data_IF_428930281146
#
_entry.id   IF_428930281146
#
_cell.length_a   1.000
_cell.length_b   1.000
_cell.length_c   1.000
_cell.angle_alpha   90.00
_cell.angle_beta   90.00
_cell.angle_gamma   90.00
#
_symmetry.space_group_name_H-M   'P 1'
#
loop_
_entity.id
_entity.type
_entity.pdbx_description
1 polymer ?
#
# COMPACT_ATOMS: atom_id res chain seq x y z
N UNK A 1 -30.57 31.44 37.51
CA UNK A 1 -30.86 30.40 35.99
C UNK A 1 -29.63 29.89 35.22
N UNK A 2 -28.56 29.53 35.58
CA UNK A 2 -27.55 29.83 34.74
C UNK A 2 -27.40 27.98 33.56
N UNK A 3 -28.32 28.19 32.70
CA UNK A 3 -28.29 26.61 32.07
C UNK A 3 -27.30 26.07 31.62
N UNK A 4 -27.00 24.94 31.95
CA UNK A 4 -25.73 23.88 31.87
C UNK A 4 -25.88 23.46 30.31
N UNK A 5 -24.94 23.81 29.48
CA UNK A 5 -24.56 23.38 28.02
C UNK A 5 -23.84 21.78 28.00
N UNK A 6 -24.76 20.97 27.91
CA UNK A 6 -24.28 19.97 27.93
C UNK A 6 -23.80 18.81 26.38
N UNK A 7 -22.19 19.47 26.63
CA UNK A 7 -21.49 19.05 25.07
C UNK A 7 -21.64 17.89 25.12
N UNK A 8 -22.03 17.06 24.51
CA UNK A 8 -22.03 15.38 23.96
C UNK A 8 -20.57 15.45 23.34
N UNK A 9 -19.35 14.29 24.11
CA UNK A 9 -18.10 14.46 23.78
C UNK A 9 -18.23 13.29 22.49
N UNK A 10 -18.05 13.60 21.05
CA UNK A 10 -18.19 12.68 20.29
C UNK A 10 -17.51 11.41 20.41
N UNK A 11 -18.02 9.85 20.45
CA UNK A 11 -17.37 8.85 20.87
C UNK A 11 -16.11 8.65 19.90
N UNK A 12 -14.72 7.99 20.90
CA UNK A 12 -14.21 7.31 20.41
C UNK A 12 -14.17 6.31 18.75
N UNK A 13 -13.99 6.94 17.69
CA UNK A 13 -13.82 6.01 16.69
C UNK A 13 -13.20 4.76 16.71
N UNK A 14 -13.93 3.57 15.83
CA UNK A 14 -13.41 2.31 16.20
C UNK A 14 -12.17 1.92 15.51
N UNK A 15 -11.18 1.93 16.09
CA UNK A 15 -9.76 0.84 15.30
C UNK A 15 -9.89 -0.01 14.23
N UNK A 16 -9.93 0.75 12.95
CA UNK A 16 -10.02 -0.55 11.93
C UNK A 16 -8.87 -1.07 11.30
N UNK A 17 -8.46 -2.27 11.92
CA UNK A 17 -7.60 -3.59 12.08
C UNK A 17 -7.12 -3.14 10.13
N UNK A 18 -5.29 -3.12 10.00
CA UNK A 18 -5.67 -2.95 8.62
C UNK A 18 -5.10 -4.25 8.03
N UNK A 19 -5.48 -4.31 6.64
CA UNK A 19 -5.07 -5.09 6.12
C UNK A 19 -3.60 -5.64 5.59
N UNK A 20 -3.17 -7.13 5.99
CA UNK A 20 -2.30 -7.48 6.05
C UNK A 20 -1.53 -7.82 4.51
N UNK A 21 -0.32 -6.95 4.30
CA UNK A 21 0.62 -6.71 3.03
C UNK A 21 0.63 -8.36 2.44
N UNK A 22 0.12 -8.58 1.51
CA UNK A 22 0.23 -9.83 0.63
C UNK A 22 1.53 -9.50 -0.67
N UNK A 23 2.45 -9.47 0.29
CA UNK A 23 3.95 -9.58 -0.27
C UNK A 23 4.19 -10.91 -1.11
N UNK A 24 3.83 -12.13 -1.08
CA UNK A 24 4.15 -13.66 -1.34
C UNK A 24 3.17 -13.82 -2.42
N UNK A 25 1.96 -12.93 -2.76
CA UNK A 25 1.83 -13.00 -4.27
C UNK A 25 2.53 -12.44 -5.05
N UNK A 26 3.06 -12.10 -5.38
CA UNK A 26 4.18 -11.37 -5.90
C UNK A 26 5.22 -12.09 -6.27
N UNK A 27 5.52 -13.64 -5.88
CA UNK A 27 6.71 -14.54 -6.24
C UNK A 27 5.42 -15.65 -6.96
N UNK A 28 6.01 -16.10 -8.18
CA UNK A 28 5.48 -17.40 -8.37
C UNK A 28 6.79 -18.40 -8.94
N UNK A 29 6.87 -19.49 -8.74
CA UNK A 29 7.67 -20.31 -9.11
C UNK A 29 6.98 -21.06 -9.98
N UNK A 30 8.16 -21.41 -11.67
CA UNK A 30 7.29 -21.94 -12.70
C UNK A 30 8.37 -23.00 -12.81
N UNK A 31 8.30 -24.04 -13.04
CA UNK A 31 9.14 -25.36 -13.71
C UNK A 31 10.64 -25.16 -12.55
N UNK A 32 10.36 -25.23 -11.56
CA UNK A 32 12.32 -24.74 -10.15
C UNK A 32 12.38 -23.10 -10.83
N UNK A 33 12.20 -22.53 -11.25
CA UNK A 33 12.64 -20.88 -11.27
C UNK A 33 11.78 -19.82 -10.78
N UNK A 34 12.16 -19.54 -9.49
CA UNK A 34 11.62 -18.45 -9.20
C UNK A 34 11.45 -17.03 -9.82
N UNK A 35 10.20 -16.23 -10.15
CA UNK A 35 9.81 -15.60 -11.28
C UNK A 35 8.96 -14.39 -10.11
N UNK A 36 9.13 -13.27 -10.55
CA UNK A 36 8.94 -12.04 -9.86
C UNK A 36 7.61 -11.26 -10.70
N UNK A 37 6.73 -11.23 -9.99
CA UNK A 37 5.33 -11.02 -10.95
C UNK A 37 5.41 -9.63 -11.60
N UNK A 38 5.81 -9.27 -10.50
CA UNK A 38 5.69 -7.34 -10.15
C UNK A 38 7.15 -6.50 -10.37
N UNK A 39 7.06 -5.20 -11.28
CA UNK A 39 8.41 -4.49 -11.36
C UNK A 39 8.95 -4.14 -9.88
N UNK A 40 10.71 -4.10 -9.66
CA UNK A 40 10.77 -4.15 -8.37
C UNK A 40 11.22 -2.45 -8.75
N UNK A 41 11.31 -1.62 -7.30
CA UNK A 41 11.94 -0.20 -7.53
C UNK A 41 13.22 0.00 -7.68
N UNK A 42 13.79 0.76 -8.58
CA UNK A 42 15.09 1.07 -8.69
C UNK A 42 15.61 1.33 -7.64
N UNK A 43 15.26 2.23 -7.12
CA UNK A 43 15.68 3.33 -5.95
C UNK A 43 15.66 2.31 -4.55
N UNK A 44 14.53 2.03 -4.33
CA UNK A 44 14.40 0.93 -3.19
C UNK A 44 15.30 -0.36 -3.27
N UNK A 45 15.97 -0.70 -4.19
CA UNK A 45 16.46 -2.38 -4.60
C UNK A 45 15.53 -3.52 -4.25
N UNK A 46 15.94 -4.45 -4.24
CA UNK A 46 15.31 -6.05 -4.20
C UNK A 46 14.73 -6.25 -2.97
N UNK A 47 13.07 -6.81 -3.18
CA UNK A 47 12.29 -6.48 -2.39
C UNK A 47 11.25 -5.43 -1.78
N UNK A 48 11.45 -4.92 -2.83
CA UNK A 48 10.34 -3.82 -2.93
C UNK A 48 9.49 -3.85 -3.92
N UNK A 49 8.26 -4.28 -4.26
CA UNK A 49 7.73 -4.17 -5.42
C UNK A 49 6.93 -2.96 -5.63
N UNK A 50 7.20 -2.60 -7.03
CA UNK A 50 5.90 -1.33 -7.21
C UNK A 50 4.46 -1.63 -7.62
N UNK A 51 3.94 -1.06 -6.67
CA UNK A 51 2.47 -0.80 -6.99
C UNK A 51 1.94 -0.88 -8.52
N UNK A 52 1.50 -1.51 -9.56
CA UNK A 52 0.82 -1.41 -10.89
C UNK A 52 -0.54 -0.98 -10.98
N UNK A 53 -0.99 0.85 -11.34
CA UNK A 53 -1.84 0.91 -11.94
C UNK A 53 -1.82 1.12 -13.28
N UNK A 54 -3.43 1.64 -13.89
CA UNK A 54 -3.96 1.70 -14.88
C UNK A 54 -2.61 2.66 -15.75
N UNK A 55 -2.19 3.76 -15.10
CA UNK A 55 -1.36 4.90 -15.68
C UNK A 55 0.22 4.81 -15.10
N UNK A 56 0.42 4.40 -13.75
CA UNK A 56 1.53 4.82 -13.44
C UNK A 56 1.83 3.12 -13.05
N UNK A 57 3.44 3.02 -12.73
CA UNK A 57 3.58 2.18 -11.80
C UNK A 57 4.26 2.87 -10.16
N UNK A 58 3.82 2.96 -8.77
CA UNK A 58 4.09 3.31 -7.70
C UNK A 58 5.00 2.92 -6.75
N UNK A 59 5.96 3.07 -5.95
CA UNK A 59 6.48 2.53 -4.91
C UNK A 59 5.83 3.16 -4.12
N UNK A 60 5.52 2.21 -3.03
CA UNK A 60 4.81 2.16 -1.78
C UNK A 60 6.30 2.46 -0.64
N UNK A 61 7.28 2.29 -0.75
CA UNK A 61 8.55 3.18 0.15
C UNK A 61 9.11 4.40 -0.21
N UNK A 62 9.77 4.73 -1.23
CA UNK A 62 10.05 6.16 -1.76
C UNK A 62 9.27 6.90 -2.26
N UNK A 63 8.22 6.94 -2.62
CA UNK A 63 7.02 7.62 -3.45
C UNK A 63 7.55 7.46 -4.69
N UNK A 64 8.68 6.96 -5.51
CA UNK A 64 8.90 6.92 -6.93
C UNK A 64 7.68 6.74 -7.97
N UNK A 65 7.16 7.37 -9.13
CA UNK A 65 6.38 6.66 -9.58
C UNK A 65 7.16 7.08 -10.94
N UNK A 66 6.64 5.53 -11.83
CA UNK A 66 6.89 5.90 -13.01
C UNK A 66 5.62 5.76 -13.99
N UNK A 67 5.41 6.91 -15.07
CA UNK A 67 3.99 6.97 -15.19
C UNK A 67 4.04 5.92 -16.90
N UNK A 68 3.45 4.84 -16.95
CA UNK A 68 3.25 4.59 -18.20
C UNK A 68 3.21 5.41 -19.20
N UNK A 69 3.40 6.63 -19.89
CA UNK A 69 3.27 7.45 -20.86
C UNK A 69 3.00 6.37 -22.16
N UNK A 70 1.78 6.86 -22.81
CA UNK A 70 1.44 6.40 -24.11
C UNK A 70 2.22 7.47 -24.78
#
# INVERSE_FOLDING_TARGET
MGKKKNVKAKGKTAHRKGNTSKKWTSYKINDGKLERTKKICIKCGSGVFMAEHKNRYSCGKCGYTIFKNN
#
